data_IF_741372626199
#
_entry.id   IF_741372626199
#
_cell.length_a   1.000
_cell.length_b   1.000
_cell.length_c   1.000
_cell.angle_alpha   90.00
_cell.angle_beta   90.00
_cell.angle_gamma   90.00
#
_symmetry.space_group_name_H-M   'P 1'
#
loop_
_entity.id
_entity.type
_entity.pdbx_description
1 polymer ?
#
# COMPACT_ATOMS: atom_id res chain seq x y z
N UNK A 1 58.09 56.38 -34.43
CA UNK A 1 58.26 55.58 -35.20
C UNK A 1 57.33 54.56 -34.68
N UNK A 2 57.28 53.82 -35.98
CA UNK A 2 56.19 53.15 -36.62
C UNK A 2 55.68 51.99 -35.82
N UNK A 3 54.48 51.44 -35.56
CA UNK A 3 53.69 50.74 -36.48
C UNK A 3 53.43 49.09 -36.68
N UNK A 4 52.94 48.33 -36.38
CA UNK A 4 52.19 47.38 -36.76
C UNK A 4 53.13 45.70 -37.22
N UNK A 5 52.45 45.05 -36.28
CA UNK A 5 51.93 43.58 -37.29
C UNK A 5 52.30 42.22 -36.68
N UNK A 6 52.40 41.12 -36.25
CA UNK A 6 51.67 40.45 -36.64
C UNK A 6 52.71 38.64 -37.10
N UNK A 7 52.59 37.71 -36.12
CA UNK A 7 51.78 36.33 -36.87
C UNK A 7 51.72 34.99 -35.79
N UNK A 8 50.44 34.41 -35.65
CA UNK A 8 50.00 33.10 -35.67
C UNK A 8 50.93 32.49 -33.98
N UNK A 9 49.95 31.52 -33.36
CA UNK A 9 48.82 30.97 -33.88
C UNK A 9 49.32 29.37 -33.13
N UNK A 10 48.29 29.27 -32.10
CA UNK A 10 47.84 27.79 -32.20
C UNK A 10 46.49 27.88 -30.91
N UNK A 11 45.56 27.22 -31.33
CA UNK A 11 44.75 27.08 -30.67
C UNK A 11 44.35 25.74 -30.51
N UNK A 12 44.23 24.91 -28.72
CA UNK A 12 44.56 23.81 -28.89
C UNK A 12 42.77 23.03 -28.12
N UNK A 13 42.31 23.04 -28.97
CA UNK A 13 40.48 22.21 -28.18
C UNK A 13 41.85 20.96 -27.71
N UNK A 14 40.98 21.08 -26.48
CA UNK A 14 40.93 20.03 -25.63
C UNK A 14 39.87 18.94 -26.21
N UNK A 15 40.24 17.82 -26.43
CA UNK A 15 39.30 16.93 -26.49
C UNK A 15 38.99 16.01 -24.92
N UNK A 16 37.67 16.43 -24.78
CA UNK A 16 37.10 15.55 -23.32
C UNK A 16 36.28 14.32 -24.29
N UNK A 17 37.17 13.47 -24.00
CA UNK A 17 36.71 11.85 -24.44
C UNK A 17 35.51 11.37 -23.45
N UNK A 18 34.54 11.36 -23.89
CA UNK A 18 33.28 10.88 -22.88
C UNK A 18 33.47 9.27 -23.43
N UNK A 19 33.45 8.67 -22.37
CA UNK A 19 33.46 7.38 -22.78
C UNK A 19 31.80 6.81 -22.22
N UNK A 20 31.12 7.09 -23.51
CA UNK A 20 29.67 6.66 -23.73
C UNK A 20 29.52 4.96 -23.71
N UNK A 21 29.25 4.45 -22.43
CA UNK A 21 29.00 2.75 -22.44
C UNK A 21 27.18 2.59 -23.11
N UNK A 22 27.21 2.20 -24.15
CA UNK A 22 25.49 1.73 -24.86
C UNK A 22 25.39 0.85 -24.05
N UNK A 23 24.06 1.39 -23.01
CA UNK A 23 23.80 0.13 -22.56
C UNK A 23 22.40 -0.22 -23.24
N UNK A 24 22.59 -1.17 -24.23
CA UNK A 24 21.87 -2.14 -25.08
C UNK A 24 20.49 -2.08 -24.02
N UNK A 25 19.09 -2.31 -24.49
CA UNK A 25 18.33 -3.06 -23.84
C UNK A 25 17.88 -4.19 -23.13
N UNK A 26 17.89 -4.94 -22.47
CA UNK A 26 18.00 -6.01 -21.88
C UNK A 26 16.06 -6.38 -22.43
N UNK A 27 16.07 -7.22 -23.50
CA UNK A 27 14.45 -7.03 -24.06
C UNK A 27 14.55 -8.76 -23.63
N UNK A 28 13.44 -9.36 -23.00
CA UNK A 28 13.15 -10.47 -22.10
C UNK A 28 12.52 -11.13 -23.83
N UNK A 29 12.49 -12.31 -23.74
CA UNK A 29 11.82 -12.74 -25.56
C UNK A 29 10.76 -13.39 -24.48
N UNK A 30 9.51 -12.38 -24.41
CA UNK A 30 8.15 -12.74 -24.35
C UNK A 30 7.42 -13.85 -25.17
N UNK A 31 7.51 -14.67 -24.77
CA UNK A 31 6.70 -15.74 -25.29
C UNK A 31 4.90 -15.46 -25.50
N UNK A 32 4.90 -15.12 -26.83
CA UNK A 32 3.57 -14.97 -27.24
C UNK A 32 2.56 -16.39 -27.48
N UNK A 33 2.23 -16.81 -26.55
CA UNK A 33 1.05 -17.63 -26.87
C UNK A 33 0.07 -17.22 -27.95
N UNK A 34 0.18 -17.58 -28.85
CA UNK A 34 -1.13 -17.85 -30.03
C UNK A 34 -2.39 -18.46 -29.24
N UNK A 35 -3.28 -16.94 -29.10
CA UNK A 35 -4.74 -17.37 -28.64
C UNK A 35 -5.26 -17.54 -30.26
N UNK A 36 -5.24 -18.61 -31.11
CA UNK A 36 -6.31 -18.43 -31.74
C UNK A 36 -7.49 -18.89 -31.25
N UNK A 37 -8.30 -18.32 -31.53
CA UNK A 37 -10.37 -18.67 -31.68
C UNK A 37 -10.75 -18.85 -30.64
N UNK A 38 -11.18 -18.35 -29.89
CA UNK A 38 -12.10 -18.52 -28.80
C UNK A 38 -13.28 -17.55 -29.29
N UNK A 39 -14.29 -18.32 -30.31
CA UNK A 39 -15.43 -18.39 -30.52
C UNK A 39 -16.75 -17.80 -29.80
N UNK A 40 -16.60 -16.55 -29.78
CA UNK A 40 -18.08 -15.80 -29.05
C UNK A 40 -19.06 -16.13 -29.67
N UNK A 41 -19.61 -17.51 -28.95
CA UNK A 41 -21.20 -18.01 -29.06
C UNK A 41 -21.65 -18.24 -27.91
N UNK A 42 -22.10 -16.95 -26.66
CA UNK A 42 -22.81 -17.47 -25.96
C UNK A 42 -22.80 -16.19 -24.82
N UNK A 43 -23.68 -14.96 -25.93
CA UNK A 43 -24.17 -14.01 -24.90
C UNK A 43 -25.48 -14.07 -25.14
N UNK A 44 -26.02 -15.09 -23.89
CA UNK A 44 -27.58 -15.54 -23.58
C UNK A 44 -28.17 -15.54 -22.55
N UNK A 45 -28.70 -14.65 -22.01
CA UNK A 45 -29.30 -14.79 -20.43
C UNK A 45 -28.07 -14.23 -19.44
N UNK A 46 -28.08 -13.01 -19.44
CA UNK A 46 -27.54 -12.50 -18.06
C UNK A 46 -29.37 -12.24 -17.39
N UNK A 47 -29.28 -12.43 -16.22
CA UNK A 47 -30.65 -12.57 -15.95
C UNK A 47 -30.70 -11.01 -14.90
N UNK A 48 -31.32 -10.29 -15.49
CA UNK A 48 -31.13 -8.79 -15.45
C UNK A 48 -31.28 -8.59 -13.50
N UNK A 49 -30.04 -8.41 -12.96
CA UNK A 49 -29.52 -7.75 -11.56
C UNK A 49 -31.03 -6.69 -11.27
N UNK A 50 -31.67 -7.05 -10.26
CA UNK A 50 -32.96 -5.88 -9.70
C UNK A 50 -32.29 -4.39 -9.01
N UNK A 51 -32.93 -3.78 -10.51
CA UNK A 51 -32.32 -2.31 -10.48
C UNK A 51 -32.94 -1.94 -9.32
N UNK A 52 -31.83 -1.28 -8.13
CA UNK A 52 -32.15 -0.98 -6.88
C UNK A 52 -32.65 0.76 -7.15
N UNK A 53 -34.33 0.21 -6.99
CA UNK A 53 -35.50 1.75 -6.96
C UNK A 53 -34.58 2.90 -6.15
N UNK A 54 -33.69 3.84 -6.01
CA UNK A 54 -33.40 4.81 -5.20
C UNK A 54 -34.54 5.72 -4.95
N UNK A 55 -35.50 5.57 -4.36
CA UNK A 55 -36.07 6.49 -3.65
C UNK A 55 -36.38 7.64 -3.21
N UNK A 56 -35.55 8.68 -4.31
CA UNK A 56 -35.87 9.63 -4.72
C UNK A 56 -36.41 11.03 -4.01
N UNK A 57 -37.21 10.31 -2.61
CA UNK A 57 -37.73 10.96 -1.72
C UNK A 57 -36.86 11.84 -0.48
N UNK A 58 -36.04 12.68 -1.14
CA UNK A 58 -35.15 13.76 -0.11
C UNK A 58 -36.35 14.26 0.46
N UNK A 59 -36.26 14.38 1.36
CA UNK A 59 -37.21 15.47 2.40
C UNK A 59 -36.17 16.47 1.99
N UNK A 60 -36.82 17.87 1.43
CA UNK A 60 -36.13 18.97 0.94
C UNK A 60 -36.18 20.08 2.43
N UNK A 61 -36.53 19.41 3.69
CA UNK A 61 -36.29 20.52 4.80
C UNK A 61 -35.75 20.62 5.82
N UNK A 62 -34.26 20.49 5.34
CA UNK A 62 -33.06 20.82 6.17
C UNK A 62 -32.48 21.67 5.48
N UNK A 63 -33.38 23.17 5.15
CA UNK A 63 -32.45 24.44 5.02
C UNK A 63 -31.28 25.02 5.99
N UNK A 64 -30.47 24.25 6.61
CA UNK A 64 -29.57 24.75 7.75
C UNK A 64 -29.08 26.16 7.57
N UNK A 65 -29.76 27.06 8.12
CA UNK A 65 -29.40 28.32 8.15
C UNK A 65 -28.16 28.81 8.56
N UNK A 66 -27.20 29.27 7.93
CA UNK A 66 -25.73 28.80 7.74
C UNK A 66 -25.53 29.80 9.42
N UNK A 67 -25.46 29.06 10.45
CA UNK A 67 -24.64 29.40 11.73
C UNK A 67 -23.52 30.38 11.44
N UNK A 68 -23.51 31.27 11.70
CA UNK A 68 -22.61 32.52 12.14
C UNK A 68 -21.72 32.17 13.48
N UNK A 69 -20.33 31.71 12.85
CA UNK A 69 -19.16 31.27 13.87
C UNK A 69 -18.48 32.09 13.88
N UNK A 70 -18.52 31.73 15.72
CA UNK A 70 -17.36 32.49 16.52
C UNK A 70 -16.27 33.06 16.33
N UNK A 71 -15.32 33.98 16.90
CA UNK A 71 -14.49 34.58 16.41
C UNK A 71 -13.39 32.93 16.61
N UNK A 72 -13.41 32.30 18.09
CA UNK A 72 -12.68 31.20 17.93
C UNK A 72 -13.24 30.29 16.93
N UNK A 73 -14.00 29.68 16.89
CA UNK A 73 -14.74 29.09 15.52
C UNK A 73 -14.51 29.53 14.30
N UNK A 74 -13.95 30.89 13.89
CA UNK A 74 -13.65 31.25 12.34
C UNK A 74 -11.63 30.96 12.40
N UNK A 75 -11.53 31.15 13.94
CA UNK A 75 -9.38 30.98 13.81
C UNK A 75 -9.54 29.29 13.69
N UNK A 76 -10.61 28.78 14.69
CA UNK A 76 -10.32 27.28 14.47
C UNK A 76 -10.35 26.60 13.23
N UNK A 77 -11.32 27.22 11.95
CA UNK A 77 -11.50 26.82 10.85
C UNK A 77 -10.85 27.42 10.17
N UNK A 78 -9.97 28.69 10.11
CA UNK A 78 -8.37 29.06 9.57
C UNK A 78 -7.53 28.05 9.45
N UNK A 79 -7.43 28.14 10.72
CA UNK A 79 -6.38 26.66 10.94
C UNK A 79 -6.68 25.11 10.40
N UNK A 80 -7.68 25.18 10.55
CA UNK A 80 -8.26 23.82 9.93
C UNK A 80 -8.46 23.55 7.92
N UNK A 81 -8.06 24.84 7.39
CA UNK A 81 -8.29 25.02 6.16
C UNK A 81 -6.90 25.86 5.61
N UNK A 82 -6.45 25.03 6.97
CA UNK A 82 -4.78 26.05 5.97
C UNK A 82 -4.48 27.34 5.71
N UNK A 83 -5.50 27.64 5.59
CA UNK A 83 -5.53 29.47 4.63
C UNK A 83 -4.55 30.19 6.18
N UNK A 84 -3.73 30.74 5.75
CA UNK A 84 -3.20 31.87 6.25
C UNK A 84 -3.91 32.98 5.54
N UNK A 85 -4.29 34.12 6.36
CA UNK A 85 -5.00 35.07 5.87
C UNK A 85 -4.10 36.14 5.49
N UNK A 86 -2.81 36.37 6.04
CA UNK A 86 -1.78 37.21 5.52
C UNK A 86 -0.92 36.76 4.39
N UNK A 87 -1.33 35.63 4.02
CA UNK A 87 -0.37 34.91 2.77
C UNK A 87 -1.32 35.45 1.42
N UNK A 88 -0.25 36.35 0.55
CA UNK A 88 -0.65 36.31 -0.86
C UNK A 88 -0.57 34.92 -1.51
N UNK A 89 -1.57 34.78 -2.41
CA UNK A 89 -1.66 33.48 -2.91
C UNK A 89 -0.94 33.88 -4.14
N UNK A 90 0.22 33.30 -4.55
CA UNK A 90 0.43 32.90 -6.01
C UNK A 90 0.85 31.83 -6.25
N UNK A 91 0.29 31.16 -7.76
CA UNK A 91 -0.09 29.86 -7.80
C UNK A 91 1.61 29.37 -8.26
N UNK A 92 1.67 27.81 -8.35
CA UNK A 92 2.61 27.57 -9.29
C UNK A 92 2.46 26.69 -10.17
N UNK A 93 2.72 26.14 -10.96
CA UNK A 93 2.27 25.71 -12.63
C UNK A 93 2.98 24.36 -12.95
N UNK A 94 3.91 23.98 -12.17
CA UNK A 94 4.40 22.66 -11.82
C UNK A 94 4.12 22.01 -10.45
N UNK A 95 3.62 21.07 -10.31
CA UNK A 95 3.51 20.03 -9.28
C UNK A 95 2.49 18.96 -9.76
N UNK A 96 2.76 18.12 -8.59
CA UNK A 96 1.92 16.31 -8.58
C UNK A 96 1.38 16.61 -7.53
N UNK A 97 -0.01 15.33 -7.81
CA UNK A 97 -0.37 14.92 -6.74
C UNK A 97 0.27 13.94 -5.86
N UNK A 98 0.68 14.44 -4.48
CA UNK A 98 1.17 13.46 -3.12
C UNK A 98 0.66 12.22 -4.01
N UNK A 99 1.43 10.84 -3.56
CA UNK A 99 1.22 9.72 -4.26
C UNK A 99 0.65 8.74 -2.58
N UNK A 100 0.16 7.72 -2.42
CA UNK A 100 0.16 6.68 -1.61
C UNK A 100 1.88 5.94 -1.56
N UNK A 101 2.24 5.83 -0.96
CA UNK A 101 3.60 4.55 -0.99
C UNK A 101 3.48 3.42 0.03
N UNK A 102 2.70 3.18 0.48
CA UNK A 102 2.18 2.05 1.32
C UNK A 102 0.78 1.36 0.70
N UNK A 103 0.59 0.14 0.92
CA UNK A 103 -0.25 -0.87 0.96
C UNK A 103 -0.62 -1.53 1.95
N UNK A 104 -1.80 -1.38 2.77
CA UNK A 104 -1.92 -2.22 3.68
C UNK A 104 -3.14 -3.18 3.70
N UNK A 105 -3.23 -4.52 3.90
CA UNK A 105 -3.95 -5.41 3.61
C UNK A 105 -4.81 -5.55 5.08
N UNK A 106 -6.26 -6.23 4.56
CA UNK A 106 -7.09 -6.19 5.65
C UNK A 106 -7.91 -7.66 5.56
N UNK A 107 -8.69 -7.97 6.27
CA UNK A 107 -9.63 -9.12 5.96
C UNK A 107 -10.81 -7.76 7.38
N UNK A 108 -12.12 -8.29 6.39
CA UNK A 108 -12.72 -7.71 6.95
C UNK A 108 -13.44 -8.24 8.28
N UNK A 109 -13.41 -9.65 9.31
CA UNK A 109 -13.94 -10.12 10.07
C UNK A 109 -15.64 -10.19 9.77
N UNK A 110 -16.51 -10.02 8.52
CA UNK A 110 -17.17 -9.78 8.15
C UNK A 110 -17.94 -11.57 7.99
N UNK A 111 -18.80 -11.66 7.12
CA UNK A 111 -19.39 -12.84 6.08
C UNK A 111 -19.76 -12.43 4.59
N UNK A 112 -19.74 -11.25 4.30
CA UNK A 112 -20.40 -11.06 3.12
C UNK A 112 -19.59 -9.09 2.99
N UNK A 113 -19.35 -9.09 1.40
CA UNK A 113 -18.77 -7.82 0.81
C UNK A 113 -20.34 -6.93 1.20
N UNK A 114 -21.73 -6.87 0.89
CA UNK A 114 -22.52 -6.06 1.33
C UNK A 114 -22.59 -5.85 2.35
N UNK A 115 -22.33 -5.86 3.57
CA UNK A 115 -22.12 -5.79 4.82
C UNK A 115 -20.96 -4.74 4.92
N UNK A 116 -19.59 -5.21 4.65
CA UNK A 116 -18.73 -4.11 4.01
C UNK A 116 -18.97 -3.05 3.80
N UNK A 117 -19.56 -3.10 2.65
CA UNK A 117 -19.30 -1.33 2.12
C UNK A 117 -20.39 -0.56 3.11
N UNK A 118 -21.54 -1.36 3.21
CA UNK A 118 -22.57 -0.76 4.40
C UNK A 118 -22.04 0.02 5.02
N UNK A 119 -20.68 -0.63 5.97
CA UNK A 119 -20.32 -0.64 7.37
C UNK A 119 -19.21 0.93 6.94
N UNK A 120 -18.71 1.08 5.75
CA UNK A 120 -17.77 2.11 5.23
C UNK A 120 -19.14 3.12 4.74
N UNK A 121 -20.52 3.11 4.30
CA UNK A 121 -21.42 4.28 4.38
C UNK A 121 -22.30 4.71 5.27
N UNK A 122 -21.87 3.84 6.65
CA UNK A 122 -22.68 4.65 7.80
C UNK A 122 -21.89 5.49 8.58
N UNK A 123 -22.64 6.66 9.34
CA UNK A 123 -21.83 7.33 10.16
C UNK A 123 -20.98 7.21 11.37
N UNK A 124 -21.26 6.39 12.30
CA UNK A 124 -21.06 5.71 13.49
C UNK A 124 -20.09 5.16 13.44
N UNK A 125 -19.56 4.06 11.86
CA UNK A 125 -18.73 3.07 11.79
C UNK A 125 -17.14 3.67 12.20
N UNK A 126 -17.14 4.95 11.34
CA UNK A 126 -15.82 5.75 11.40
C UNK A 126 -14.65 5.42 10.74
N UNK A 127 -14.60 4.48 10.11
CA UNK A 127 -13.80 3.40 8.93
C UNK A 127 -14.27 3.64 7.90
N UNK A 128 -13.22 3.67 6.65
CA UNK A 128 -12.91 3.19 5.32
C UNK A 128 -11.92 2.62 4.77
N UNK A 129 -12.11 1.92 3.65
CA UNK A 129 -11.17 1.71 2.83
C UNK A 129 -10.73 1.86 1.31
N UNK A 130 -9.97 2.11 0.63
CA UNK A 130 -10.10 2.37 -0.58
C UNK A 130 -10.44 1.52 -1.71
N UNK A 131 -10.50 -0.05 -1.50
CA UNK A 131 -10.91 -0.91 -1.71
C UNK A 131 -11.65 -2.24 -1.05
N UNK A 132 -12.47 -2.98 -1.57
CA UNK A 132 -13.24 -4.03 -1.24
C UNK A 132 -13.11 -5.04 -2.08
N UNK A 133 -13.03 -6.46 -1.99
CA UNK A 133 -12.87 -7.38 -2.42
C UNK A 133 -13.55 -8.54 -1.92
N UNK A 134 -14.54 -8.99 -2.66
CA UNK A 134 -15.06 -10.04 -2.74
C UNK A 134 -14.94 -11.32 -2.94
N UNK A 135 -14.97 -12.41 -2.20
CA UNK A 135 -14.69 -13.67 -2.41
C UNK A 135 -14.61 -14.18 -3.95
N UNK A 136 -15.73 -13.44 -4.77
CA UNK A 136 -15.53 -14.29 -6.27
C UNK A 136 -14.44 -13.30 -6.72
N UNK A 137 -13.79 -12.32 -6.08
CA UNK A 137 -12.87 -11.51 -7.35
C UNK A 137 -12.83 -10.36 -7.71
N UNK A 138 -14.82 -9.61 -7.52
CA UNK A 138 -15.23 -8.51 -7.01
C UNK A 138 -14.59 -7.62 -6.65
N UNK A 139 -13.60 -6.53 -7.49
CA UNK A 139 -13.10 -5.40 -6.75
C UNK A 139 -14.22 -4.09 -6.92
N UNK A 140 -14.31 -3.61 -5.56
CA UNK A 140 -15.01 -2.42 -5.44
C UNK A 140 -14.41 -1.31 -5.15
N UNK A 141 -14.21 -0.27 -5.69
CA UNK A 141 -13.17 1.29 -5.02
C UNK A 141 -14.57 1.76 -4.68
N UNK A 142 -13.96 2.23 -3.48
CA UNK A 142 -14.82 3.21 -2.42
C UNK A 142 -14.51 4.57 -2.06
N UNK A 143 -13.24 4.90 -2.60
CA UNK A 143 -12.59 6.00 -2.15
C UNK A 143 -11.66 6.34 -3.57
N UNK A 144 -11.24 7.27 -3.83
CA UNK A 144 -10.40 7.82 -4.33
C UNK A 144 -8.46 7.68 -3.92
N UNK A 145 -7.70 6.95 -4.90
CA UNK A 145 -6.65 6.58 -4.20
C UNK A 145 -5.44 7.92 -3.38
N UNK A 146 -5.86 8.91 -3.64
CA UNK A 146 -5.12 10.21 -3.47
C UNK A 146 -5.76 10.78 -2.11
N UNK A 147 -7.45 10.28 -1.99
CA UNK A 147 -7.71 10.38 -0.21
C UNK A 147 -7.59 9.73 0.82
N UNK A 148 -7.60 10.43 1.93
CA UNK A 148 -7.35 9.71 3.10
C UNK A 148 -8.29 8.63 3.77
N UNK A 149 -8.41 7.70 3.73
CA UNK A 149 -9.01 6.63 4.05
C UNK A 149 -8.79 6.39 6.14
N UNK A 150 -9.86 5.47 6.21
CA UNK A 150 -9.41 5.57 7.93
C UNK A 150 -9.73 3.95 8.37
N UNK A 151 -8.67 3.34 7.73
CA UNK A 151 -8.80 1.89 8.11
C UNK A 151 -7.23 0.94 8.46
N UNK A 152 -6.23 2.11 8.83
CA UNK A 152 -4.95 2.14 9.46
C UNK A 152 -5.55 2.05 11.17
N UNK A 153 -5.67 3.37 11.47
CA UNK A 153 -6.07 3.95 12.66
C UNK A 153 -4.56 3.89 13.60
N UNK A 154 -4.90 3.69 14.56
CA UNK A 154 -3.82 4.33 15.35
C UNK A 154 -2.56 3.16 15.12
N UNK A 155 -1.84 3.71 14.50
CA UNK A 155 -0.65 2.43 13.97
C UNK A 155 1.03 3.14 13.76
N UNK A 156 1.71 1.88 13.61
CA UNK A 156 3.52 2.61 13.17
C UNK A 156 3.83 1.47 12.21
N UNK A 157 4.48 2.39 11.67
CA UNK A 157 6.15 1.12 9.72
C UNK A 157 6.67 2.25 10.30
N UNK A 158 8.08 1.73 11.16
CA UNK A 158 9.24 2.41 11.40
C UNK A 158 8.81 3.70 11.89
N UNK A 159 9.49 5.21 10.91
CA UNK A 159 9.24 6.00 11.88
C UNK A 159 7.68 7.15 11.62
N UNK A 160 6.97 6.09 10.82
CA UNK A 160 5.73 6.82 9.91
C UNK A 160 4.53 6.36 11.07
N UNK A 161 3.61 7.26 11.91
CA UNK A 161 2.87 7.31 12.97
C UNK A 161 0.85 7.25 12.25
N UNK A 162 1.50 8.04 10.84
CA UNK A 162 0.34 8.45 10.16
C UNK A 162 -0.31 7.59 8.86
N UNK A 163 -0.59 6.03 9.20
CA UNK A 163 -0.62 5.30 7.84
C UNK A 163 -1.33 5.92 7.12
N UNK A 164 -2.57 6.03 7.77
CA UNK A 164 -3.51 6.43 6.75
C UNK A 164 -3.75 7.37 5.46
N UNK A 165 -2.72 7.94 6.03
CA UNK A 165 -2.30 9.12 5.12
C UNK A 165 -1.23 8.90 3.98
N UNK A 166 -0.58 7.81 3.84
CA UNK A 166 0.48 7.19 3.50
C UNK A 166 0.12 6.15 2.51
N UNK A 167 -1.19 5.19 3.00
CA UNK A 167 -1.19 4.18 2.07
C UNK A 167 -2.46 3.90 1.55
N UNK A 168 -2.83 3.14 0.86
CA UNK A 168 -3.92 2.67 0.31
C UNK A 168 -4.51 1.36 1.09
N UNK A 169 -5.71 1.72 1.63
CA UNK A 169 -6.25 0.33 2.17
C UNK A 169 -7.26 -0.78 1.67
N UNK A 170 -7.04 -1.96 2.09
CA UNK A 170 -7.42 -3.04 0.81
C UNK A 170 -8.00 -4.06 1.65
N UNK A 171 -9.53 -4.13 1.81
CA UNK A 171 -10.40 -4.79 2.62
C UNK A 171 -10.71 -6.34 2.10
N UNK A 172 -10.18 -7.74 2.16
CA UNK A 172 -11.01 -9.30 2.07
C UNK A 172 -12.12 -9.15 2.60
N UNK A 173 -12.80 -9.42 1.51
CA UNK A 173 -14.43 -9.92 2.46
C UNK A 173 -13.99 -11.37 2.75
N UNK A 174 -13.48 -11.70 3.95
CA UNK A 174 -13.14 -13.04 4.78
C UNK A 174 -13.09 -12.92 6.45
N UNK A 175 -13.62 -13.52 6.86
CA UNK A 175 -13.89 -13.96 8.17
C UNK A 175 -12.41 -13.91 9.78
N UNK A 176 -11.46 -14.38 8.39
CA UNK A 176 -10.27 -14.43 9.31
C UNK A 176 -10.06 -16.13 10.16
N UNK A 177 -10.68 -16.77 9.38
CA UNK A 177 -10.93 -18.00 9.87
C UNK A 177 -10.88 -19.19 8.99
N UNK A 178 -10.80 -19.06 7.56
CA UNK A 178 -10.75 -19.71 6.66
C UNK A 178 -10.12 -19.47 5.45
N UNK A 179 -9.70 -19.79 4.84
CA UNK A 179 -8.35 -19.65 3.50
C UNK A 179 -9.19 -18.54 2.77
N UNK A 180 -8.60 -17.68 2.02
CA UNK A 180 -8.70 -16.86 1.44
C UNK A 180 -9.13 -17.57 -0.12
N UNK A 181 -10.17 -18.00 -0.88
CA UNK A 181 -10.43 -17.78 -2.22
C UNK A 181 -9.81 -18.04 -3.36
N UNK A 182 -9.09 -18.60 -4.24
CA UNK A 182 -7.79 -18.34 -5.48
C UNK A 182 -8.32 -17.06 -5.90
N UNK A 183 -9.99 -17.10 -6.29
CA UNK A 183 -10.34 -15.81 -6.94
C UNK A 183 -10.18 -14.43 -6.69
N UNK A 184 -10.25 -14.24 -5.27
CA UNK A 184 -10.10 -13.30 -4.35
C UNK A 184 -8.73 -13.09 -4.14
N UNK A 185 -7.53 -13.74 -4.13
CA UNK A 185 -6.33 -13.44 -4.33
C UNK A 185 -5.48 -13.20 -5.35
N UNK A 186 -6.33 -13.69 -6.56
CA UNK A 186 -6.33 -13.43 -7.90
C UNK A 186 -6.13 -12.02 -8.22
N UNK A 187 -7.71 -11.62 -7.88
CA UNK A 187 -8.05 -10.17 -8.13
C UNK A 187 -7.52 -8.98 -7.12
N UNK A 188 -7.30 -9.22 -5.92
CA UNK A 188 -5.98 -8.71 -5.32
C UNK A 188 -4.86 -8.54 -6.13
N UNK A 189 -4.10 -9.56 -6.40
CA UNK A 189 -3.00 -9.40 -7.25
C UNK A 189 -2.67 -8.70 -8.37
N UNK A 190 -3.76 -8.29 -9.36
CA UNK A 190 -4.00 -7.66 -10.16
C UNK A 190 -4.21 -6.51 -10.02
N UNK A 191 -4.86 -6.30 -8.80
CA UNK A 191 -5.00 -4.29 -8.62
C UNK A 191 -3.87 -4.03 -7.66
N UNK A 192 -2.67 -4.90 -6.84
CA UNK A 192 -1.52 -4.67 -6.47
C UNK A 192 -0.58 -4.22 -7.78
N UNK A 193 -0.80 -4.97 -8.89
CA UNK A 193 0.32 -4.83 -9.51
C UNK A 193 -0.03 -3.16 -10.42
N UNK A 194 -1.56 -2.87 -10.34
CA UNK A 194 -1.92 -1.89 -11.06
C UNK A 194 -1.32 -0.45 -10.28
N UNK A 195 -2.16 -0.90 -9.25
CA UNK A 195 -1.11 0.20 -7.55
C UNK A 195 0.29 0.38 -7.67
N UNK A 196 0.61 -0.82 -7.74
CA UNK A 196 2.31 -0.76 -7.58
C UNK A 196 2.83 -0.42 -9.03
N UNK A 197 2.19 -0.10 -9.85
CA UNK A 197 2.85 0.30 -11.41
C UNK A 197 2.68 2.04 -11.05
N UNK A 198 1.51 1.69 -11.22
CA UNK A 198 1.36 3.57 -11.17
C UNK A 198 1.80 4.66 -10.21
N UNK A 199 2.06 4.62 -8.70
CA UNK A 199 2.15 5.13 -7.91
C UNK A 199 4.12 4.62 -7.65
N UNK A 200 4.52 3.55 -8.21
CA UNK A 200 6.17 3.16 -8.10
C UNK A 200 6.16 2.73 -6.23
N UNK A 201 5.35 2.34 -6.02
CA UNK A 201 5.00 1.56 -4.67
C UNK A 201 6.49 0.46 -4.41
N UNK A 202 7.05 0.75 -3.27
CA UNK A 202 8.34 0.23 -3.41
C UNK A 202 7.97 -1.89 -2.88
N UNK A 203 8.33 -2.80 -3.29
CA UNK A 203 7.87 -3.92 -2.60
C UNK A 203 7.63 -3.95 -1.34
N UNK A 204 8.67 -3.62 -0.66
CA UNK A 204 8.47 -3.99 1.20
C UNK A 204 7.24 -3.00 1.34
N UNK A 205 6.90 -2.35 1.02
CA UNK A 205 5.63 -1.46 1.46
C UNK A 205 4.12 -2.14 1.50
N UNK A 206 4.14 -3.23 0.93
CA UNK A 206 3.04 -4.14 1.00
C UNK A 206 2.54 -4.88 2.11
N UNK A 207 2.10 -4.65 3.10
CA UNK A 207 2.29 -4.91 4.39
C UNK A 207 0.38 -5.41 4.93
N UNK A 208 0.37 -5.72 6.19
CA UNK A 208 -0.76 -6.68 7.30
C UNK A 208 -1.03 -5.09 7.92
N UNK A 209 -2.33 -5.01 8.46
CA UNK A 209 -2.53 -4.11 9.35
C UNK A 209 -1.89 -5.16 10.69
N UNK A 210 -2.12 -6.34 10.93
CA UNK A 210 -1.22 -6.36 11.65
C UNK A 210 0.44 -6.51 12.22
N UNK A 211 0.60 -6.21 10.96
CA UNK A 211 2.31 -5.43 10.83
C UNK A 211 2.31 -3.93 11.81
N UNK A 212 1.72 -3.37 11.50
CA UNK A 212 1.57 -1.56 11.67
C UNK A 212 0.80 -1.46 12.95
N UNK A 213 0.09 -2.27 13.71
CA UNK A 213 -1.06 -2.48 15.04
C UNK A 213 -0.64 -3.82 15.65
N UNK A 214 0.01 -4.33 15.83
CA UNK A 214 0.65 -5.45 16.23
C UNK A 214 -0.18 -6.04 17.33
N UNK A 215 -0.46 -5.39 18.64
CA UNK A 215 -1.06 -4.87 19.80
C UNK A 215 -2.60 -5.09 19.67
N UNK A 216 -3.45 -4.29 18.37
CA UNK A 216 -4.75 -4.17 18.08
C UNK A 216 -5.49 -5.34 17.31
N UNK A 217 -4.41 -5.55 16.42
CA UNK A 217 -4.80 -6.34 15.14
C UNK A 217 -3.96 -7.38 14.83
N UNK A 218 -4.66 -8.14 14.19
CA UNK A 218 -4.67 -9.66 13.52
C UNK A 218 -4.83 -9.86 12.11
N UNK A 219 -5.37 -8.96 11.75
CA UNK A 219 -5.77 -9.20 10.13
C UNK A 219 -4.36 -8.87 9.12
N UNK A 220 -4.36 -9.66 7.94
CA UNK A 220 -5.11 -10.41 7.85
C UNK A 220 -5.33 -11.71 7.74
N UNK A 221 -5.00 -11.95 8.93
CA UNK A 221 -4.60 -13.37 9.69
C UNK A 221 -3.48 -14.32 9.41
N UNK A 222 -3.53 -15.70 9.93
CA UNK A 222 -2.36 -16.96 9.51
C UNK A 222 -2.58 -17.45 8.29
N UNK A 223 -3.88 -16.99 7.41
CA UNK A 223 -4.37 -17.94 6.39
C UNK A 223 -4.25 -17.39 5.11
N UNK A 224 -3.69 -15.70 5.52
CA UNK A 224 -3.63 -14.95 4.14
C UNK A 224 -2.13 -15.53 3.38
N UNK A 225 -2.15 -15.59 2.10
CA UNK A 225 -1.14 -16.21 1.60
C UNK A 225 0.14 -15.25 0.96
N UNK A 226 0.99 -14.74 1.98
CA UNK A 226 2.12 -14.12 2.20
C UNK A 226 3.21 -14.44 1.06
N UNK A 227 3.42 -15.74 1.12
CA UNK A 227 4.02 -16.15 0.12
C UNK A 227 3.97 -16.17 -1.18
N UNK A 228 2.34 -16.23 -1.66
CA UNK A 228 1.95 -16.05 -3.15
C UNK A 228 2.49 -14.56 -3.35
N UNK A 229 2.07 -13.86 -2.67
CA UNK A 229 2.00 -12.28 -3.14
C UNK A 229 3.59 -11.83 -3.25
N UNK A 230 4.78 -12.39 -2.50
CA UNK A 230 5.78 -11.74 -2.45
C UNK A 230 6.45 -12.67 -3.31
N UNK A 231 6.35 -13.82 -4.02
CA UNK A 231 6.61 -13.97 -5.28
C UNK A 231 6.20 -13.56 -6.51
N UNK A 232 5.12 -11.96 -5.79
CA UNK A 232 4.67 -11.37 -7.33
C UNK A 232 5.19 -10.30 -7.47
N UNK A 233 5.98 -10.20 -6.53
CA UNK A 233 6.90 -8.67 -6.29
C UNK A 233 5.97 -8.06 -4.66
N UNK A 234 4.79 -8.24 -4.41
CA UNK A 234 4.23 -7.63 -3.25
C UNK A 234 5.06 -8.40 -1.82
N UNK A 235 5.08 -7.25 -1.08
CA UNK A 235 6.04 -7.57 0.32
C UNK A 235 7.31 -8.59 0.29
N UNK A 236 7.57 -9.54 1.01
CA UNK A 236 8.76 -10.27 1.44
C UNK A 236 8.84 -11.43 1.60
N UNK A 237 9.05 -12.66 1.42
CA UNK A 237 9.49 -13.70 1.85
C UNK A 237 10.93 -14.20 2.04
N UNK A 238 11.09 -15.15 2.97
CA UNK A 238 12.50 -15.82 3.34
C UNK A 238 12.38 -16.79 2.64
N UNK A 239 14.21 -17.42 2.44
CA UNK A 239 13.98 -18.80 1.84
C UNK A 239 13.54 -19.93 2.53
N UNK A 240 12.63 -20.34 2.21
CA UNK A 240 12.33 -21.76 3.14
C UNK A 240 13.36 -23.05 2.77
N UNK A 241 13.85 -22.78 1.68
CA UNK A 241 14.59 -24.19 1.85
C UNK A 241 16.18 -24.08 2.14
N UNK A 242 16.28 -23.46 2.62
CA UNK A 242 17.73 -22.66 3.10
C UNK A 242 18.09 -21.73 4.26
N UNK A 243 17.97 -21.86 5.38
CA UNK A 243 17.99 -20.66 6.87
C UNK A 243 19.38 -21.18 7.14
N UNK A 244 20.04 -20.08 7.51
CA UNK A 244 21.44 -20.10 8.03
C UNK A 244 21.05 -19.58 9.55
N UNK A 245 21.82 -20.27 10.82
CA UNK A 245 21.52 -19.63 11.80
C UNK A 245 22.29 -18.45 11.95
N UNK A 246 21.93 -17.35 13.01
CA UNK A 246 22.26 -15.93 12.83
C UNK A 246 23.48 -16.16 13.69
N UNK A 247 24.60 -15.25 13.68
CA UNK A 247 25.67 -14.98 14.01
C UNK A 247 25.42 -14.42 15.81
N UNK A 248 26.36 -14.88 16.75
CA UNK A 248 26.11 -14.44 18.10
C UNK A 248 25.69 -13.15 18.31
N UNK A 249 26.41 -12.31 17.39
CA UNK A 249 26.24 -10.67 17.62
C UNK A 249 24.61 -10.32 17.19
N UNK A 250 24.07 -11.23 16.61
CA UNK A 250 22.65 -10.93 15.97
C UNK A 250 21.55 -10.15 16.82
N UNK A 251 21.26 -9.21 16.52
CA UNK A 251 20.36 -9.07 17.48
C UNK A 251 18.48 -8.69 17.23
N UNK A 252 17.71 -9.75 17.14
CA UNK A 252 16.43 -10.00 16.66
C UNK A 252 15.75 -8.44 17.03
N UNK A 253 15.60 -7.95 18.35
CA UNK A 253 14.82 -6.79 18.60
C UNK A 253 15.14 -5.39 17.47
N UNK A 254 16.53 -5.52 17.11
CA UNK A 254 16.73 -4.37 16.34
C UNK A 254 16.51 -4.48 14.80
N UNK A 255 16.57 -5.98 14.57
CA UNK A 255 16.37 -6.59 13.11
C UNK A 255 14.79 -6.80 12.85
N UNK A 256 13.77 -6.22 13.74
CA UNK A 256 12.69 -6.07 13.78
C UNK A 256 12.01 -4.61 13.76
N UNK A 257 13.05 -3.95 14.31
CA UNK A 257 12.74 -2.91 14.59
C UNK A 257 13.38 -1.85 13.03
N UNK A 258 14.15 -2.47 12.12
CA UNK A 258 14.62 -1.75 11.40
C UNK A 258 13.64 -2.24 10.04
N UNK A 259 13.14 -3.63 10.32
CA UNK A 259 12.17 -3.97 9.38
C UNK A 259 10.87 -2.80 9.10
N UNK A 260 10.49 -2.49 10.35
CA UNK A 260 9.11 -1.68 10.72
C UNK A 260 8.27 -1.80 11.76
N UNK A 261 8.49 -2.69 12.62
CA UNK A 261 7.92 -2.98 13.60
C UNK A 261 7.93 -2.01 14.68
N UNK A 262 6.96 -1.80 15.53
CA UNK A 262 6.49 -0.59 16.69
C UNK A 262 7.17 -1.89 17.30
N UNK A 263 8.33 -1.64 18.21
CA UNK A 263 8.94 -2.44 19.21
C UNK A 263 8.56 -1.43 20.37
N UNK A 264 7.83 -0.84 21.00
CA UNK A 264 7.43 -0.49 22.02
C UNK A 264 6.63 -0.92 22.97
N UNK A 265 6.13 -2.30 22.50
CA UNK A 265 5.74 -3.52 23.19
C UNK A 265 5.76 -5.01 22.01
N UNK A 266 7.66 -5.10 22.59
CA UNK A 266 8.18 -6.34 21.50
C UNK A 266 7.24 -7.89 21.34
N UNK A 267 6.59 -8.27 22.40
CA UNK A 267 5.75 -9.58 22.38
C UNK A 267 4.61 -9.45 21.00
N UNK A 268 4.17 -8.10 21.31
CA UNK A 268 3.62 -7.78 19.83
C UNK A 268 3.89 -7.77 18.80
N UNK A 269 4.90 -7.54 18.04
CA UNK A 269 5.79 -7.06 17.29
C UNK A 269 6.23 -8.28 16.74
N UNK A 270 6.63 -9.83 17.73
CA UNK A 270 6.98 -10.74 17.37
C UNK A 270 5.74 -11.77 17.01
N UNK A 271 4.83 -11.52 17.96
CA UNK A 271 3.40 -12.02 17.10
C UNK A 271 2.69 -11.48 15.73
N UNK A 272 3.14 -10.40 15.66
CA UNK A 272 2.92 -9.68 14.11
C UNK A 272 3.91 -10.31 12.95
N UNK A 273 5.08 -10.65 13.62
CA UNK A 273 5.86 -11.15 12.52
C UNK A 273 6.13 -12.73 12.44
N UNK A 274 5.39 -13.21 13.63
CA UNK A 274 5.39 -14.64 13.64
C UNK A 274 4.11 -15.11 12.63
N UNK A 275 2.80 -14.32 12.72
CA UNK A 275 1.57 -14.79 12.20
C UNK A 275 1.79 -14.48 10.24
N UNK A 276 2.62 -13.61 10.54
CA UNK A 276 3.25 -13.44 8.92
C UNK A 276 4.13 -14.66 8.38
N UNK A 277 5.06 -15.08 8.74
CA UNK A 277 6.51 -15.36 8.14
C UNK A 277 6.21 -17.08 9.48
N UNK A 278 5.78 -17.27 10.23
CA UNK A 278 5.93 -18.70 11.04
C UNK A 278 5.04 -19.35 11.22
N UNK A 279 3.71 -18.85 10.86
CA UNK A 279 2.29 -19.44 10.57
C UNK A 279 1.65 -20.37 11.63
N UNK A 280 2.37 -21.06 12.26
CA UNK A 280 2.53 -22.25 13.24
C UNK A 280 1.77 -22.26 14.68
N UNK A 281 3.39 -21.18 15.32
CA UNK A 281 3.34 -21.01 16.32
C UNK A 281 3.17 -19.27 16.98
N UNK A 282 2.09 -18.39 17.45
CA UNK A 282 2.16 -16.66 17.03
C UNK A 282 2.18 -16.31 18.89
N UNK A 283 3.10 -16.82 19.63
CA UNK A 283 3.50 -16.41 20.71
C UNK A 283 4.03 -15.34 20.68
N UNK A 284 4.85 -14.35 21.73
CA UNK A 284 5.69 -13.31 21.78
C UNK A 284 6.77 -13.55 22.01
N UNK A 285 7.41 -15.01 21.67
CA UNK A 285 8.91 -15.52 21.78
C UNK A 285 9.77 -15.93 20.84
N UNK A 286 10.78 -15.73 20.49
CA UNK A 286 11.28 -16.32 19.16
C UNK A 286 12.04 -17.23 19.26
N UNK A 287 11.82 -18.44 18.83
CA UNK A 287 12.47 -20.05 19.02
C UNK A 287 13.79 -19.72 17.53
N UNK A 288 14.78 -20.78 17.90
CA UNK A 288 15.79 -20.62 16.74
C UNK A 288 15.48 -20.62 15.43
N UNK A 289 14.47 -21.75 15.11
CA UNK A 289 13.74 -20.87 13.83
C UNK A 289 13.58 -19.86 13.41
N UNK A 290 12.67 -19.05 14.01
CA UNK A 290 12.49 -17.57 13.82
C UNK A 290 12.97 -16.50 13.83
N UNK A 291 14.25 -16.69 14.56
CA UNK A 291 15.46 -16.38 14.35
C UNK A 291 16.16 -16.33 13.10
N UNK A 292 16.29 -17.42 12.75
CA UNK A 292 16.90 -17.91 11.33
C UNK A 292 16.06 -17.20 9.96
N UNK A 293 14.64 -17.65 9.85
CA UNK A 293 13.67 -16.37 9.34
C UNK A 293 13.74 -15.25 9.42
N UNK A 294 14.16 -14.58 10.42
CA UNK A 294 14.48 -13.18 10.20
C UNK A 294 15.26 -13.29 10.25
N UNK A 295 16.72 -13.36 10.39
CA UNK A 295 18.02 -12.85 9.96
C UNK A 295 18.16 -13.28 8.62
N UNK A 296 17.35 -14.39 7.59
CA UNK A 296 17.17 -14.55 6.46
C UNK A 296 16.62 -12.96 5.90
N UNK A 297 15.67 -12.81 5.95
CA UNK A 297 14.62 -11.66 5.85
C UNK A 297 15.20 -10.34 6.24
N UNK A 298 16.16 -10.31 6.93
CA UNK A 298 17.07 -9.10 7.47
C UNK A 298 17.98 -8.76 6.38
N UNK A 299 19.30 -9.94 6.00
CA UNK A 299 20.03 -9.73 5.22
C UNK A 299 19.37 -9.45 3.65
N UNK A 300 18.42 -10.00 3.37
CA UNK A 300 18.25 -10.00 1.91
C UNK A 300 17.64 -8.93 1.30
N UNK A 301 17.08 -7.76 2.39
CA UNK A 301 16.07 -6.78 2.55
C UNK A 301 16.44 -5.62 2.69
N UNK A 302 17.32 -5.64 4.14
CA UNK A 302 17.61 -4.30 5.31
C UNK A 302 19.15 -4.21 5.28
#
# INVERSE_FOLDING_TARGET
MRLRDVISGICVLGFIVGCGTSKKPLISPRVVANIDAIKTDTVANIVEAPKLVVDNSIDSSFVQVPRELTPEEKIAEQKRTGLYKGADWAGAIHYDLRKPNFVVIHHTAQNSVAQTVRTFQVPHSKVSAHYVISKTGQIIQMLNDYDRAWHAGKSKWGSIDDLNSMSIGIELDNNGKEPFPDTQINALLVLLDTLKTKYLIPQLNFIGHADIAPMRKDDPSILFPWKVLAQNGFGIWYNEDYLISPPPNFNAMDALKIMGYDMRAPEGAIRAFKRKYIIKEVNGVLTAHDQAVLYDLYRKYY
#
